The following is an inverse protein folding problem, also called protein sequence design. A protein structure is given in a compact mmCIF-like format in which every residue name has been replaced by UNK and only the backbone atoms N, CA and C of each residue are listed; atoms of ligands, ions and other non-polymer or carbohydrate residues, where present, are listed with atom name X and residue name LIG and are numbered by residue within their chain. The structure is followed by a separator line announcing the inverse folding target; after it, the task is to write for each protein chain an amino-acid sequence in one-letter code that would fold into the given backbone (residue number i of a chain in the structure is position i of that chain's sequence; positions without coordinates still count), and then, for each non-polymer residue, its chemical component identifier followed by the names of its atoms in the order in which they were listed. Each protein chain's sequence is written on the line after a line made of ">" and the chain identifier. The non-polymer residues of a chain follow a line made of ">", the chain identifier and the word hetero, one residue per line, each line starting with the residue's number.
data_IF_841623403051
#
_entry.id   IF_841623403051
#
_cell.length_a   1.000
_cell.length_b   1.000
_cell.length_c   1.000
_cell.angle_alpha   90.00
_cell.angle_beta   90.00
_cell.angle_gamma   90.00
#
_symmetry.space_group_name_H-M   'P 1'
#
loop_
_entity.id
_entity.type
_entity.pdbx_description
1 polymer ?
#
# COMPACT_ATOMS: atom_id res chain seq x y z
N UNK A 1 -31.00 29.90 -104.39
CA UNK A 1 -29.88 29.50 -104.39
C UNK A 1 -28.58 29.84 -103.47
N UNK A 2 -28.50 29.36 -102.47
CA UNK A 2 -26.88 29.31 -102.37
C UNK A 2 -26.16 30.05 -101.71
N UNK A 3 -25.56 29.76 -100.32
CA UNK A 3 -24.66 30.70 -99.59
C UNK A 3 -23.99 29.46 -98.74
N UNK A 4 -22.90 29.46 -99.09
CA UNK A 4 -22.33 28.16 -98.56
C UNK A 4 -21.64 28.01 -97.38
N UNK A 5 -21.15 26.95 -96.83
CA UNK A 5 -20.75 26.80 -95.79
C UNK A 5 -19.59 26.76 -95.27
N UNK A 6 -18.59 27.68 -94.62
CA UNK A 6 -17.25 27.56 -93.98
C UNK A 6 -16.71 27.24 -92.35
N UNK A 7 -16.76 26.26 -92.00
CA UNK A 7 -15.70 25.70 -91.27
C UNK A 7 -15.21 26.19 -89.85
N UNK A 8 -15.35 25.33 -89.34
CA UNK A 8 -14.36 25.29 -87.94
C UNK A 8 -14.36 24.02 -87.36
N UNK A 9 -13.72 22.55 -87.31
CA UNK A 9 -13.22 22.03 -86.98
C UNK A 9 -12.78 22.29 -85.73
N UNK A 10 -13.55 22.12 -84.50
CA UNK A 10 -12.78 22.25 -82.92
C UNK A 10 -12.03 20.71 -82.78
N UNK A 11 -10.91 20.39 -83.36
CA UNK A 11 -10.43 19.15 -82.88
C UNK A 11 -10.13 19.28 -81.30
N UNK A 12 -11.39 18.67 -80.79
CA UNK A 12 -11.35 17.77 -79.13
C UNK A 12 -10.37 16.68 -79.06
N UNK A 13 -9.16 17.15 -78.65
CA UNK A 13 -8.04 16.09 -78.47
C UNK A 13 -8.66 15.14 -77.23
N UNK A 14 -8.14 13.54 -77.13
CA UNK A 14 -9.23 13.08 -76.38
C UNK A 14 -8.18 13.09 -75.04
N UNK A 15 -9.06 13.73 -74.06
CA UNK A 15 -8.63 13.67 -72.68
C UNK A 15 -7.80 12.57 -72.10
N UNK A 16 -6.71 12.98 -71.77
CA UNK A 16 -5.77 11.84 -71.15
C UNK A 16 -6.06 11.37 -69.92
N UNK A 17 -6.03 10.62 -70.19
CA UNK A 17 -6.50 9.49 -69.07
C UNK A 17 -5.41 9.50 -67.86
N UNK A 18 -5.77 10.06 -66.62
CA UNK A 18 -5.14 10.27 -65.41
C UNK A 18 -5.06 9.33 -65.27
N UNK A 19 -3.15 8.74 -65.42
CA UNK A 19 -3.21 7.62 -64.46
C UNK A 19 -3.24 7.49 -63.22
N UNK A 20 -4.17 6.58 -62.05
CA UNK A 20 -4.73 6.53 -60.65
C UNK A 20 -3.08 5.86 -60.58
N UNK A 21 -2.21 6.61 -59.95
CA UNK A 21 -1.29 5.69 -59.38
C UNK A 21 -1.45 5.04 -58.42
N UNK A 22 -0.78 3.76 -58.58
CA UNK A 22 -1.02 2.91 -57.69
C UNK A 22 -0.63 2.58 -56.17
N UNK A 23 -1.71 3.22 -55.18
CA UNK A 23 -1.67 2.69 -53.58
C UNK A 23 -1.96 0.99 -53.77
N UNK A 24 -0.87 0.65 -53.36
CA UNK A 24 -1.00 -0.86 -52.88
C UNK A 24 -1.15 -0.76 -51.05
N UNK A 25 -2.04 -0.72 -50.87
CA UNK A 25 -2.88 -1.38 -49.26
C UNK A 25 -2.05 -2.13 -49.37
N UNK A 26 -1.38 -2.17 -48.36
CA UNK A 26 -0.30 -3.73 -47.95
C UNK A 26 -1.34 -4.22 -46.54
N UNK A 27 -2.08 -4.43 -47.33
CA UNK A 27 -3.29 -5.86 -46.19
C UNK A 27 -2.39 -7.04 -45.37
N UNK A 28 -2.25 -6.83 -44.20
CA UNK A 28 -1.55 -7.79 -43.35
C UNK A 28 -2.45 -9.68 -43.85
N UNK A 29 -1.82 -10.56 -44.28
CA UNK A 29 -2.30 -11.10 -44.22
C UNK A 29 -2.72 -11.97 -42.75
N UNK A 30 -3.95 -12.86 -42.79
CA UNK A 30 -4.14 -13.58 -41.59
C UNK A 30 -2.87 -14.24 -41.28
N UNK A 31 -2.09 -14.91 -41.51
CA UNK A 31 -1.11 -15.44 -41.15
C UNK A 31 -0.05 -14.71 -40.54
N UNK A 32 0.19 -13.52 -40.87
CA UNK A 32 1.12 -12.58 -40.17
C UNK A 32 0.34 -11.87 -38.79
N UNK A 33 -0.95 -12.25 -39.25
CA UNK A 33 -2.05 -11.37 -37.94
C UNK A 33 -1.94 -12.10 -36.46
N UNK A 34 -2.32 -13.79 -36.89
CA UNK A 34 -1.77 -14.72 -36.23
C UNK A 34 -0.56 -14.91 -35.33
N UNK A 35 1.04 -14.78 -36.23
CA UNK A 35 1.73 -14.92 -35.98
C UNK A 35 2.04 -13.44 -34.46
N UNK A 36 1.91 -12.47 -35.08
CA UNK A 36 1.99 -11.61 -34.06
C UNK A 36 1.05 -11.65 -33.11
N UNK A 37 -0.08 -11.46 -33.21
CA UNK A 37 -0.73 -11.83 -32.24
C UNK A 37 -0.25 -13.14 -30.73
N UNK A 38 0.02 -14.40 -31.42
CA UNK A 38 0.83 -15.34 -30.88
C UNK A 38 2.19 -14.48 -30.09
N UNK A 39 2.61 -14.33 -30.90
CA UNK A 39 4.40 -13.42 -30.31
C UNK A 39 3.62 -12.59 -28.74
N UNK A 40 3.02 -11.33 -29.09
CA UNK A 40 2.43 -10.44 -28.47
C UNK A 40 2.21 -11.25 -26.84
N UNK A 41 1.31 -12.33 -27.51
CA UNK A 41 0.68 -13.06 -26.00
C UNK A 41 1.30 -13.92 -25.34
N UNK A 42 2.53 -14.30 -25.47
CA UNK A 42 3.38 -15.16 -25.07
C UNK A 42 4.30 -14.04 -24.16
N UNK A 43 4.80 -13.30 -24.70
CA UNK A 43 5.38 -11.90 -24.59
C UNK A 43 4.75 -11.45 -22.94
N UNK A 44 3.40 -11.07 -23.20
CA UNK A 44 2.40 -10.57 -22.38
C UNK A 44 2.11 -11.34 -20.99
N UNK A 45 2.17 -12.75 -21.63
CA UNK A 45 1.54 -13.67 -20.51
C UNK A 45 3.09 -13.30 -19.42
N UNK A 46 4.48 -13.66 -20.23
CA UNK A 46 5.72 -13.61 -19.20
C UNK A 46 5.99 -12.24 -18.22
N UNK A 47 5.54 -10.91 -18.91
CA UNK A 47 6.05 -9.84 -18.31
C UNK A 47 4.89 -9.30 -17.25
N UNK A 48 3.49 -9.55 -17.59
CA UNK A 48 1.97 -9.09 -17.28
C UNK A 48 2.25 -9.29 -15.42
N UNK A 49 2.53 -10.67 -15.36
CA UNK A 49 2.21 -10.97 -13.59
C UNK A 49 3.47 -9.95 -12.96
N UNK A 50 4.57 -10.01 -13.73
CA UNK A 50 5.77 -9.15 -12.91
C UNK A 50 5.46 -7.89 -12.56
N UNK A 51 4.57 -7.32 -13.63
CA UNK A 51 4.69 -5.98 -13.57
C UNK A 51 3.27 -5.22 -12.73
N UNK A 52 2.53 -5.97 -13.27
CA UNK A 52 1.09 -6.03 -11.81
C UNK A 52 2.10 -6.25 -10.41
N UNK A 53 2.78 -7.30 -10.18
CA UNK A 53 3.30 -7.57 -8.95
C UNK A 53 4.27 -6.22 -8.09
N UNK A 54 5.00 -5.81 -8.80
CA UNK A 54 6.10 -4.38 -9.41
C UNK A 54 4.87 -3.14 -8.39
N UNK A 55 3.99 -3.01 -9.42
CA UNK A 55 2.67 -2.18 -9.19
C UNK A 55 2.49 -2.10 -7.94
N UNK A 56 1.58 -3.42 -7.42
CA UNK A 56 1.02 -3.54 -6.60
C UNK A 56 2.22 -3.29 -4.95
N UNK A 57 3.44 -3.58 -5.54
CA UNK A 57 4.48 -3.58 -4.37
C UNK A 57 4.64 -1.94 -3.93
N UNK A 58 4.77 -1.16 -4.98
CA UNK A 58 5.03 0.14 -5.04
C UNK A 58 3.49 1.50 -4.39
N UNK A 59 2.05 0.58 -4.97
CA UNK A 59 1.04 1.02 -4.03
C UNK A 59 1.36 0.78 -3.15
N UNK A 60 1.19 -0.52 -2.22
CA UNK A 60 1.17 -1.22 -0.97
C UNK A 60 2.25 -0.14 -0.19
N UNK A 61 3.63 -0.05 -0.35
CA UNK A 61 4.95 0.65 0.00
C UNK A 61 4.15 2.53 0.54
N UNK A 62 3.55 2.75 -0.70
CA UNK A 62 2.97 4.54 -0.60
C UNK A 62 1.84 4.52 0.34
N UNK A 63 1.08 3.48 0.32
CA UNK A 63 0.20 3.93 1.48
C UNK A 63 0.60 3.53 3.13
N UNK A 64 1.24 2.43 3.09
CA UNK A 64 1.74 2.43 4.40
C UNK A 64 2.97 3.44 5.18
N UNK A 65 3.39 4.08 4.09
CA UNK A 65 4.09 5.29 4.28
C UNK A 65 3.32 6.33 4.74
N UNK A 66 2.39 6.67 3.73
CA UNK A 66 1.50 7.69 4.12
C UNK A 66 0.26 7.65 5.34
N UNK A 67 -0.20 6.21 5.65
CA UNK A 67 -0.69 5.99 6.89
C UNK A 67 0.21 6.49 8.15
N UNK A 68 1.74 5.96 8.11
CA UNK A 68 2.74 6.51 9.34
C UNK A 68 2.82 7.91 9.59
N UNK A 69 3.01 8.62 7.99
CA UNK A 69 3.40 10.00 8.02
C UNK A 69 2.05 10.58 8.79
N UNK A 70 0.12 10.29 8.04
CA UNK A 70 -0.71 10.58 8.89
C UNK A 70 -1.08 10.15 10.18
N UNK A 71 -0.64 9.38 11.41
CA UNK A 71 -0.78 9.14 12.64
C UNK A 71 0.32 9.41 13.40
N UNK A 72 1.76 10.21 12.88
CA UNK A 72 2.84 10.70 13.35
C UNK A 72 2.11 12.09 13.62
N UNK A 73 1.64 13.09 12.57
CA UNK A 73 0.90 13.65 12.56
C UNK A 73 -0.56 13.99 13.45
N UNK A 74 -1.13 12.85 13.49
CA UNK A 74 -2.18 12.93 14.18
C UNK A 74 -1.73 12.99 15.93
N UNK A 75 -0.47 12.00 16.37
CA UNK A 75 0.13 11.78 17.70
C UNK A 75 0.71 13.31 18.23
N UNK A 76 1.40 14.01 16.76
CA UNK A 76 2.01 15.09 17.31
C UNK A 76 1.03 16.37 18.26
N UNK A 77 -0.25 16.19 17.68
CA UNK A 77 -1.26 16.89 17.52
C UNK A 77 -1.97 17.32 19.37
N UNK A 78 -2.13 15.54 19.53
CA UNK A 78 -2.32 15.08 20.44
C UNK A 78 -1.53 15.16 21.62
N UNK A 79 -0.48 14.92 21.32
CA UNK A 79 0.75 15.53 22.25
C UNK A 79 1.07 17.68 22.62
N UNK A 80 0.77 18.10 21.58
CA UNK A 80 0.55 19.64 21.63
C UNK A 80 -0.60 19.91 22.61
N UNK A 81 -1.58 19.33 22.54
CA UNK A 81 -3.04 19.52 23.74
C UNK A 81 -3.25 18.96 24.66
N UNK A 82 -2.79 18.17 24.72
CA UNK A 82 -2.72 16.99 25.98
C UNK A 82 -1.16 16.59 27.05
N UNK A 83 -0.17 16.84 26.32
CA UNK A 83 1.27 17.10 26.78
C UNK A 83 2.23 16.06 26.38
N UNK A 84 2.27 15.01 26.94
CA UNK A 84 3.96 14.29 27.41
C UNK A 84 2.90 12.69 27.09
N UNK A 85 3.11 12.02 26.17
CA UNK A 85 2.48 10.64 26.16
C UNK A 85 2.21 10.04 27.00
N UNK A 86 3.62 9.90 27.91
CA UNK A 86 3.73 9.19 28.85
C UNK A 86 2.78 9.82 30.33
N UNK A 87 1.60 10.67 30.18
CA UNK A 87 1.07 11.55 31.21
C UNK A 87 -0.43 10.86 30.83
N UNK A 88 -0.55 9.83 29.85
CA UNK A 88 -1.95 9.73 29.63
C UNK A 88 -1.62 8.40 28.90
N UNK A 89 -0.64 7.80 28.81
CA UNK A 89 -0.59 6.13 28.95
C UNK A 89 -1.22 5.34 29.56
N UNK A 90 -1.79 4.06 29.95
CA UNK A 90 -2.87 3.34 30.45
C UNK A 90 -0.83 2.79 31.66
N UNK A 91 -1.43 2.66 32.59
CA UNK A 91 -0.57 2.00 33.68
C UNK A 91 -0.51 0.86 34.51
N UNK A 92 -1.93 0.44 33.44
CA UNK A 92 -2.58 -0.92 34.14
C UNK A 92 -3.14 -1.86 32.76
N UNK A 93 -3.56 -3.02 32.90
CA UNK A 93 -4.08 -3.26 32.04
C UNK A 93 -5.21 -3.11 31.82
N UNK A 94 -5.80 -2.82 30.30
CA UNK A 94 -7.11 -1.80 30.02
C UNK A 94 -8.03 -3.37 29.78
N UNK A 95 -9.49 -2.98 30.10
CA UNK A 95 -10.73 -3.06 29.22
C UNK A 95 -10.94 -2.44 27.51
N UNK A 96 -11.54 -3.07 27.16
CA UNK A 96 -12.43 -2.60 25.66
C UNK A 96 -12.52 -0.91 26.05
N UNK A 97 -13.12 -0.57 27.31
CA UNK A 97 -14.03 0.61 27.06
C UNK A 97 -13.17 1.62 27.78
N UNK A 98 -11.72 1.15 28.59
CA UNK A 98 -10.67 2.01 28.52
C UNK A 98 -10.04 1.90 27.73
N UNK A 99 -9.81 1.16 26.39
CA UNK A 99 -9.10 1.69 25.02
C UNK A 99 -10.08 2.59 24.07
N UNK A 100 -12.05 2.28 23.90
CA UNK A 100 -12.45 3.14 23.31
C UNK A 100 -12.25 4.57 24.16
N UNK A 101 -12.29 4.81 25.13
CA UNK A 101 -12.28 6.35 26.01
C UNK A 101 -10.82 6.74 25.22
N UNK A 102 -9.48 5.91 25.59
CA UNK A 102 -8.46 6.53 24.96
C UNK A 102 -8.10 6.71 23.87
N UNK A 103 -8.60 5.86 22.88
CA UNK A 103 -8.85 6.16 21.07
C UNK A 103 -9.72 7.16 20.90
N UNK A 104 -10.67 7.89 21.53
CA UNK A 104 -11.77 8.69 21.43
C UNK A 104 -11.32 10.20 21.71
N UNK A 105 -10.53 10.53 23.18
CA UNK A 105 -9.74 11.40 23.30
C UNK A 105 -8.62 11.72 22.83
N UNK A 106 -7.69 10.53 22.26
CA UNK A 106 -6.48 11.25 21.88
C UNK A 106 -5.90 10.96 20.55
N UNK A 107 -6.65 9.67 19.83
CA UNK A 107 -6.75 9.62 18.52
C UNK A 107 -7.67 10.18 17.28
N UNK A 108 -9.26 10.04 18.04
CA UNK A 108 -9.98 9.94 16.96
C UNK A 108 -9.94 11.61 16.65
N UNK A 109 -9.52 12.78 17.35
CA UNK A 109 -10.02 14.06 17.16
C UNK A 109 -8.82 14.28 15.70
N UNK A 110 -7.86 13.69 15.71
CA UNK A 110 -7.13 13.88 14.64
C UNK A 110 -6.83 13.25 13.44
N UNK A 111 -7.62 12.24 13.83
CA UNK A 111 -7.47 11.00 12.27
C UNK A 111 -8.80 11.57 10.97
N UNK A 112 -8.63 11.37 9.89
CA UNK A 112 -9.45 10.99 9.28
C UNK A 112 -10.43 9.70 9.39
N UNK A 113 -11.48 9.52 9.76
CA UNK A 113 -12.23 8.08 9.49
C UNK A 113 -13.87 8.02 9.16
N UNK A 114 -14.13 6.72 8.57
CA UNK A 114 -15.34 6.48 8.18
C UNK A 114 -16.21 5.71 9.22
N UNK A 115 -16.20 5.53 9.56
CA UNK A 115 -16.43 4.71 10.88
C UNK A 115 -15.55 3.87 11.78
N UNK A 116 -15.62 3.60 12.91
CA UNK A 116 -15.31 2.60 13.67
C UNK A 116 -16.06 1.56 14.30
N UNK A 117 -15.56 0.78 14.52
CA UNK A 117 -16.13 -0.73 15.03
C UNK A 117 -15.65 -1.52 16.23
N UNK A 118 -16.24 -2.15 17.06
CA UNK A 118 -15.35 -3.65 17.55
C UNK A 118 -15.29 -4.53 16.79
N UNK A 119 -14.09 -5.10 17.00
CA UNK A 119 -13.64 -6.66 16.29
C UNK A 119 -12.63 -6.84 17.02
N UNK A 120 -12.17 -8.28 16.31
CA UNK A 120 -11.43 -9.17 16.86
C UNK A 120 -10.19 -8.92 16.56
N UNK A 121 -8.88 -8.72 17.19
CA UNK A 121 -7.64 -8.85 16.90
C UNK A 121 -7.53 -10.11 16.46
N UNK A 122 -6.53 -10.10 15.20
CA UNK A 122 -6.59 -11.28 14.30
C UNK A 122 -4.77 -12.11 14.98
N UNK A 123 -4.20 -11.82 16.25
CA UNK A 123 -3.35 -12.56 16.97
C UNK A 123 -4.05 -12.95 18.14
N UNK A 124 -4.26 -11.94 19.12
CA UNK A 124 -4.84 -12.18 20.19
C UNK A 124 -5.63 -12.66 20.59
N UNK A 125 -6.90 -12.85 19.33
CA UNK A 125 -8.12 -12.96 19.60
C UNK A 125 -9.16 -11.93 20.70
N UNK A 126 -8.44 -10.71 20.94
CA UNK A 126 -9.18 -10.15 22.62
C UNK A 126 -10.15 -9.41 20.71
N UNK A 127 -10.70 -8.33 21.82
CA UNK A 127 -11.72 -7.27 20.76
C UNK A 127 -10.74 -6.09 21.06
N UNK A 128 -11.03 -5.58 20.27
CA UNK A 128 -10.56 -4.49 19.22
C UNK A 128 -11.35 -3.22 18.82
N UNK A 129 -10.17 -2.13 18.68
CA UNK A 129 -10.85 -1.24 17.92
C UNK A 129 -10.34 -1.34 16.55
N UNK A 130 -11.04 -1.42 15.68
CA UNK A 130 -10.96 -0.81 14.25
C UNK A 130 -11.82 0.10 13.64
N UNK A 131 -10.53 1.02 12.68
CA UNK A 131 -11.13 2.23 12.27
C UNK A 131 -11.29 2.01 10.54
N UNK A 132 -12.18 2.20 10.10
CA UNK A 132 -12.18 2.25 8.62
C UNK A 132 -11.43 3.80 8.12
N UNK A 133 -10.31 3.67 7.44
CA UNK A 133 -9.76 4.85 6.85
C UNK A 133 -10.09 5.04 5.30
N UNK A 134 -10.02 6.08 5.04
CA UNK A 134 -10.02 6.50 3.07
C UNK A 134 -9.34 5.45 2.32
N UNK A 135 -7.74 4.94 3.25
CA UNK A 135 -7.08 3.95 2.48
C UNK A 135 -6.66 2.93 3.47
N UNK A 136 -7.81 2.02 3.70
CA UNK A 136 -7.54 0.54 4.63
C UNK A 136 -8.12 1.08 5.71
N UNK A 137 -8.07 0.35 6.67
CA UNK A 137 -7.91 -0.06 8.16
C UNK A 137 -7.37 -0.30 8.84
N UNK A 138 -7.21 0.54 10.40
CA UNK A 138 -6.61 0.12 11.21
C UNK A 138 -7.28 -0.16 12.66
N UNK A 139 -6.76 -1.23 12.89
CA UNK A 139 -7.01 -1.91 14.27
C UNK A 139 -6.09 -0.77 15.48
N UNK A 140 -6.61 -0.80 16.50
CA UNK A 140 -6.01 -0.36 17.67
C UNK A 140 -5.79 -0.06 19.09
N UNK A 141 -5.25 -0.58 19.56
CA UNK A 141 -4.90 -1.38 20.98
C UNK A 141 -3.84 -0.46 22.28
N UNK A 142 -4.04 -0.21 22.90
CA UNK A 142 -2.80 0.19 24.34
C UNK A 142 -3.28 -0.56 25.58
N UNK A 143 -1.64 -0.87 26.07
CA UNK A 143 -2.27 -1.58 27.30
C UNK A 143 -0.97 -0.79 28.04
N UNK A 144 -0.64 -1.29 29.36
CA UNK A 144 0.72 -1.20 30.14
C UNK A 144 1.70 -1.19 29.64
N UNK A 145 1.81 -1.91 28.69
CA UNK A 145 3.25 -1.84 27.98
C UNK A 145 3.43 -0.98 26.73
N UNK A 146 2.68 0.13 26.63
CA UNK A 146 2.37 1.24 25.32
C UNK A 146 1.05 0.75 24.28
N UNK A 147 1.24 1.33 23.24
CA UNK A 147 0.39 1.08 22.08
C UNK A 147 0.57 0.46 20.52
N UNK A 148 -0.70 -0.47 20.04
CA UNK A 148 -0.12 -1.51 19.33
C UNK A 148 -1.24 -0.50 18.30
N UNK A 149 -0.77 -0.48 17.04
CA UNK A 149 -1.42 -0.26 15.46
C UNK A 149 -1.32 -1.13 14.48
N UNK A 150 -1.93 -2.03 13.94
CA UNK A 150 -2.45 -2.80 13.05
C UNK A 150 -2.85 -1.72 11.56
N UNK A 151 -2.55 -2.15 10.77
CA UNK A 151 -2.38 -1.23 9.31
C UNK A 151 -2.79 -2.14 8.45
N UNK A 152 -4.26 -2.69 7.81
CA UNK A 152 -4.47 -3.19 6.99
C UNK A 152 -4.62 -2.55 5.76
N UNK A 153 -3.95 -2.69 4.53
CA UNK A 153 -3.94 -1.83 3.58
C UNK A 153 -5.64 -2.28 2.06
N UNK A 154 -6.09 -3.38 2.25
CA UNK A 154 -6.91 -4.00 1.79
C UNK A 154 -8.52 -3.68 2.88
N UNK A 155 -8.78 -3.05 4.28
CA UNK A 155 -9.75 -2.52 4.75
C UNK A 155 -10.26 -4.37 5.30
N UNK A 156 -9.38 -5.14 5.90
CA UNK A 156 -9.82 -5.97 6.21
C UNK A 156 -8.84 -6.54 7.16
N UNK A 157 -9.18 -6.92 8.07
CA UNK A 157 -8.31 -7.97 9.31
C UNK A 157 -7.86 -9.23 9.05
N UNK A 158 -6.83 -9.01 7.79
CA UNK A 158 -7.01 -10.48 6.87
C UNK A 158 -4.86 -10.00 7.31
N UNK A 159 -4.17 -11.16 8.10
CA UNK A 159 -2.84 -11.17 7.82
C UNK A 159 -2.18 -11.61 7.01
N UNK A 160 -1.31 -11.04 6.24
CA UNK A 160 -0.06 -11.24 5.23
C UNK A 160 0.85 -9.77 4.88
N UNK A 161 2.15 -10.27 5.08
CA UNK A 161 2.76 -9.52 4.17
C UNK A 161 2.42 -7.97 2.94
N UNK A 162 1.29 -8.61 2.56
CA UNK A 162 0.96 -7.55 1.14
C UNK A 162 -0.53 -6.46 2.54
N UNK A 163 -0.62 -7.25 3.59
CA UNK A 163 -1.90 -6.50 3.96
C UNK A 163 -1.82 -6.11 4.95
N UNK A 164 -0.94 -6.87 5.96
CA UNK A 164 -0.93 -6.20 7.56
C UNK A 164 0.35 -5.91 8.10
N UNK A 165 0.14 -4.69 8.10
CA UNK A 165 1.34 -3.77 8.80
C UNK A 165 1.56 -3.18 10.33
N UNK A 166 2.20 -3.90 11.12
CA UNK A 166 2.34 -3.25 12.81
C UNK A 166 3.40 -2.66 12.42
N UNK A 167 2.83 -1.16 13.67
CA UNK A 167 3.52 0.02 14.09
C UNK A 167 2.98 -0.26 15.85
N UNK A 168 3.74 0.42 16.79
CA UNK A 168 4.19 0.62 17.81
C UNK A 168 3.88 2.00 18.34
N UNK A 169 3.77 2.43 19.62
CA UNK A 169 3.76 3.63 19.89
C UNK A 169 3.91 3.86 21.84
N UNK A 170 4.96 4.53 22.03
CA UNK A 170 5.39 4.35 23.34
C UNK A 170 5.13 2.87 24.39
N UNK A 171 5.72 1.78 23.15
CA UNK A 171 6.08 0.75 23.73
C UNK A 171 7.44 0.26 24.69
N UNK A 172 7.13 -0.51 25.21
CA UNK A 172 8.22 -1.21 25.96
C UNK A 172 9.41 -1.62 25.18
N UNK A 173 10.59 -2.26 25.07
CA UNK A 173 11.18 -3.04 24.34
C UNK A 173 11.43 -4.34 24.14
N UNK A 174 10.06 -4.96 25.52
CA UNK A 174 10.63 -6.52 25.53
C UNK A 174 10.89 -6.55 27.63
N UNK A 175 11.23 -7.84 27.94
CA UNK A 175 11.67 -8.04 28.80
C UNK A 175 12.46 -8.92 29.20
N UNK A 176 13.82 -9.20 29.94
CA UNK A 176 15.02 -8.82 29.97
C UNK A 176 14.58 -11.36 30.75
N UNK A 177 15.88 -11.95 30.89
CA UNK A 177 15.43 -13.05 31.23
C UNK A 177 14.93 -13.07 32.54
N UNK A 178 14.72 -12.23 33.22
CA UNK A 178 14.40 -11.84 35.01
C UNK A 178 12.64 -11.64 34.95
N UNK A 179 12.18 -11.59 33.37
CA UNK A 179 11.24 -11.10 33.09
C UNK A 179 10.70 -9.41 33.61
N UNK A 180 11.70 -8.97 33.67
CA UNK A 180 11.75 -7.29 33.55
C UNK A 180 11.65 -6.65 32.78
N UNK A 181 10.84 -5.16 32.30
CA UNK A 181 10.62 -4.96 31.39
C UNK A 181 11.91 -4.01 30.65
N UNK A 182 12.63 -3.72 30.00
CA UNK A 182 13.65 -3.32 29.38
C UNK A 182 13.19 -1.87 29.14
N UNK A 183 13.23 -0.93 30.18
CA UNK A 183 12.65 0.06 31.05
C UNK A 183 12.49 1.33 29.43
N UNK A 184 10.96 1.61 29.23
CA UNK A 184 10.14 2.48 28.39
C UNK A 184 11.50 3.17 27.46
N UNK A 185 12.13 2.58 26.52
CA UNK A 185 13.16 3.51 25.78
C UNK A 185 12.99 4.46 24.97
N UNK A 186 12.56 5.47 25.77
CA UNK A 186 12.66 7.12 25.24
C UNK A 186 11.12 7.09 25.02
N UNK A 187 10.47 8.29 25.66
CA UNK A 187 9.18 8.94 25.43
C UNK A 187 8.93 9.21 23.86
N UNK A 188 8.86 7.93 22.83
CA UNK A 188 8.47 8.37 21.52
C UNK A 188 7.24 9.23 21.00
N UNK A 189 7.73 10.17 20.49
CA UNK A 189 7.02 11.69 20.02
C UNK A 189 5.85 10.82 18.73
N UNK A 190 6.39 9.68 18.83
CA UNK A 190 6.06 9.21 17.13
C UNK A 190 5.39 7.49 17.27
N UNK A 191 5.30 7.03 16.26
CA UNK A 191 4.66 5.64 15.89
C UNK A 191 5.87 5.30 15.16
N UNK A 192 6.31 4.04 15.60
CA UNK A 192 7.36 3.24 14.72
C UNK A 192 6.44 2.17 13.93
N UNK A 193 7.78 1.35 13.62
CA UNK A 193 7.21 -0.13 13.27
C UNK A 193 7.65 -0.97 14.21
N UNK A 194 7.05 -1.94 14.67
CA UNK A 194 7.02 -2.91 15.77
C UNK A 194 7.99 -3.22 16.32
N UNK A 195 8.80 -3.53 17.18
CA UNK A 195 10.27 -4.04 17.13
C UNK A 195 10.05 -4.78 18.77
N UNK A 196 8.90 -4.97 19.24
CA UNK A 196 9.09 -5.75 20.88
C UNK A 196 9.74 -7.07 20.65
N UNK A 197 10.83 -7.13 21.41
CA UNK A 197 11.91 -8.23 21.84
C UNK A 197 12.67 -8.34 20.36
N UNK A 198 12.96 -7.66 19.41
CA UNK A 198 13.71 -7.39 18.79
C UNK A 198 15.22 -7.18 18.67
N UNK A 199 15.98 -7.96 18.50
CA UNK A 199 17.02 -7.77 19.06
C UNK A 199 18.22 -6.84 18.24
N UNK A 200 17.59 -5.99 16.70
CA UNK A 200 18.43 -4.90 16.79
C UNK A 200 19.03 -5.25 15.54
N UNK A 201 18.70 -6.56 14.78
CA UNK A 201 19.37 -7.90 13.42
C UNK A 201 18.39 -7.49 12.48
N UNK A 202 19.05 -7.40 11.13
CA UNK A 202 18.22 -7.08 9.84
C UNK A 202 18.04 -8.66 9.66
N UNK A 203 18.72 -9.90 10.36
CA UNK A 203 18.47 -10.96 9.81
C UNK A 203 17.23 -11.72 10.70
N UNK A 204 16.91 -11.41 11.96
CA UNK A 204 16.05 -11.64 12.93
C UNK A 204 14.52 -11.17 12.49
N UNK A 205 14.27 -10.47 11.56
CA UNK A 205 12.97 -9.74 11.10
C UNK A 205 12.97 -10.78 9.74
N UNK A 206 13.30 -12.02 9.83
CA UNK A 206 12.59 -13.05 8.66
C UNK A 206 13.18 -14.11 9.08
N UNK A 207 13.50 -14.46 10.25
CA UNK A 207 14.39 -15.85 11.17
C UNK A 207 13.23 -16.00 12.65
N UNK A 208 13.63 -15.03 13.18
CA UNK A 208 12.80 -14.99 14.75
C UNK A 208 11.81 -15.38 14.79
N UNK A 209 10.62 -16.07 16.14
CA UNK A 209 9.71 -15.95 15.98
C UNK A 209 8.59 -15.07 15.85
N UNK A 210 8.55 -13.42 15.70
CA UNK A 210 8.39 -12.89 15.33
C UNK A 210 8.54 -12.30 14.01
N UNK A 211 9.15 -13.00 13.33
CA UNK A 211 9.64 -12.95 11.59
C UNK A 211 8.53 -12.43 11.01
N UNK A 212 8.78 -11.63 9.84
CA UNK A 212 7.77 -11.45 8.34
C UNK A 212 7.60 -12.58 7.66
N UNK A 213 6.80 -13.04 7.21
CA UNK A 213 6.77 -13.76 6.13
C UNK A 213 5.32 -13.66 5.47
N UNK A 214 5.40 -14.41 4.62
CA UNK A 214 4.21 -14.52 3.32
C UNK A 214 2.67 -14.23 3.94
N UNK A 215 2.55 -14.86 5.36
CA UNK A 215 1.42 -15.23 6.22
C UNK A 215 1.52 -13.82 6.69
N UNK A 216 2.44 -13.17 7.00
CA UNK A 216 2.28 -11.78 7.81
C UNK A 216 3.39 -11.65 8.89
N UNK A 217 3.70 -11.09 10.16
CA UNK A 217 4.19 -10.94 10.82
C UNK A 217 4.81 -9.59 11.19
N UNK A 218 4.94 -9.50 12.45
CA UNK A 218 4.99 -7.93 13.67
C UNK A 218 6.28 -7.69 12.56
N UNK A 219 7.13 -8.35 12.14
CA UNK A 219 8.49 -7.45 11.66
C UNK A 219 8.44 -6.96 10.24
N UNK A 220 7.36 -7.23 9.66
CA UNK A 220 7.50 -6.53 8.56
C UNK A 220 7.71 -5.28 8.26
N UNK A 221 6.73 -4.31 8.86
CA UNK A 221 7.04 -2.89 9.02
C UNK A 221 8.14 -2.47 8.90
N UNK A 222 8.90 -3.28 9.93
CA UNK A 222 9.97 -2.77 10.25
C UNK A 222 11.53 -2.82 8.87
N UNK A 223 11.05 -4.68 8.17
CA UNK A 223 11.86 -4.30 6.90
C UNK A 223 11.97 -3.10 6.03
N UNK A 224 10.52 -2.64 5.94
CA UNK A 224 9.86 -1.39 5.21
C UNK A 224 10.77 -0.24 5.34
N UNK A 225 10.84 -0.05 6.54
CA UNK A 225 11.24 1.13 7.20
C UNK A 225 12.94 1.09 7.06
N UNK A 226 13.40 -0.17 7.11
CA UNK A 226 15.06 0.30 6.85
C UNK A 226 15.43 0.16 5.13
N UNK A 227 14.37 -0.01 4.54
CA UNK A 227 14.37 -0.01 3.03
C UNK A 227 13.89 1.16 2.81
N UNK A 228 14.02 2.01 3.14
CA UNK A 228 13.38 3.85 2.68
C UNK A 228 11.57 3.65 2.29
N UNK A 229 11.19 2.80 2.89
CA UNK A 229 9.83 2.91 3.28
C UNK A 229 9.52 1.58 1.72
N UNK A 230 10.07 1.15 1.27
CA UNK A 230 10.26 0.12 -0.17
C UNK A 230 10.08 -1.23 0.02
N UNK A 231 9.21 -1.73 -0.53
CA UNK A 231 9.58 -3.53 -0.87
C UNK A 231 10.36 -4.02 -1.70
N UNK A 232 11.24 -4.12 -1.13
CA UNK A 232 12.15 -5.07 -1.70
C UNK A 232 12.45 -6.27 -2.31
N UNK A 233 13.27 -7.12 -2.97
CA UNK A 233 13.26 -8.77 -2.78
C UNK A 233 13.51 -9.43 -2.48
N UNK A 234 13.86 -8.93 -0.88
CA UNK A 234 13.81 -10.08 0.01
C UNK A 234 12.60 -9.90 0.99
N UNK A 235 11.97 -9.02 0.84
CA UNK A 235 10.71 -8.58 1.30
C UNK A 235 9.72 -9.82 0.82
N UNK A 236 9.22 -11.02 1.86
CA UNK A 236 8.62 -12.09 2.02
C UNK A 236 6.88 -11.62 1.01
N UNK A 237 6.68 -11.09 -0.27
CA UNK A 237 6.06 -10.48 -0.94
C UNK A 237 5.23 -11.91 -1.45
#
# INVERSE_FOLDING_TARGET
>A
MHNTYLQKEILLAPAKAVRTDWWSEKAFTMAEVLITLGIIGIVAAMTLPSVIANAQKKAVASRVHKFYNTMNNALLRAIADYGDVNEWMPNAPTTYEDNENFFKMYILPYIKYTKYEKCQNPILNSTSICIYLQQGMMEFMVDENGGDLYYFVDGKAKLSSRNSFLFQFNKINGFDEDGNPYVHINNKTTIEPYTYGWDGKYESLTTAKRKCSKSGGNYCTKIMQLNNWEITDDYPW
#
